data_IF_701251828310
#
_entry.id   IF_701251828310
#
_cell.length_a   1.000
_cell.length_b   1.000
_cell.length_c   1.000
_cell.angle_alpha   90.00
_cell.angle_beta   90.00
_cell.angle_gamma   90.00
#
_symmetry.space_group_name_H-M   'P 1'
#
loop_
_entity.id
_entity.type
_entity.pdbx_description
1 polymer ?
#
# COMPACT_ATOMS: atom_id res chain seq x y z
N UNK A 1 37.81 44.03 -10.07
CA UNK A 1 36.21 45.02 -10.02
C UNK A 1 35.14 44.38 -11.11
N UNK A 2 34.38 43.41 -10.68
CA UNK A 2 33.33 43.21 -11.82
C UNK A 2 32.87 41.35 -11.88
N UNK A 3 32.11 41.54 -10.78
CA UNK A 3 31.71 39.91 -10.29
C UNK A 3 30.76 39.50 -11.85
N UNK A 4 30.85 37.80 -11.71
CA UNK A 4 29.79 36.92 -13.12
C UNK A 4 28.31 36.80 -12.03
N UNK A 5 27.43 36.84 -13.00
CA UNK A 5 26.62 35.50 -12.86
C UNK A 5 26.67 34.27 -14.16
N UNK A 6 27.37 33.49 -13.81
CA UNK A 6 27.24 32.04 -14.25
C UNK A 6 25.35 32.26 -15.62
N UNK A 7 25.70 32.20 -16.90
CA UNK A 7 24.47 31.15 -17.41
C UNK A 7 23.37 30.00 -17.45
N UNK A 8 22.99 30.36 -17.24
CA UNK A 8 21.43 29.57 -17.27
C UNK A 8 21.77 27.83 -17.33
N UNK A 9 22.02 27.32 -16.30
CA UNK A 9 22.18 25.80 -16.42
C UNK A 9 20.91 25.19 -17.21
N UNK A 10 21.12 24.00 -18.23
CA UNK A 10 20.35 23.44 -19.80
C UNK A 10 18.58 23.27 -18.43
N UNK A 11 17.53 23.08 -19.49
CA UNK A 11 16.44 22.90 -19.21
C UNK A 11 16.30 21.38 -18.32
N UNK A 12 17.31 20.32 -18.77
CA UNK A 12 17.86 19.02 -17.67
C UNK A 12 18.19 18.67 -16.88
N UNK A 13 18.59 20.22 -16.57
CA UNK A 13 19.35 20.10 -14.85
C UNK A 13 18.19 19.88 -14.02
N UNK A 14 17.00 21.21 -14.02
CA UNK A 14 15.99 21.63 -13.52
C UNK A 14 15.01 20.31 -12.92
N UNK A 15 14.76 19.80 -14.52
CA UNK A 15 14.12 18.28 -14.71
C UNK A 15 14.93 17.25 -14.13
N UNK A 16 15.83 17.20 -14.49
CA UNK A 16 16.40 15.97 -13.23
C UNK A 16 16.53 16.50 -11.77
N UNK A 17 16.60 17.93 -11.28
CA UNK A 17 16.62 18.04 -9.70
C UNK A 17 15.40 17.38 -9.74
N UNK A 18 13.99 18.31 -9.93
CA UNK A 18 12.93 17.52 -9.88
C UNK A 18 12.57 16.56 -9.86
N UNK A 19 12.64 15.81 -10.56
CA UNK A 19 12.99 14.50 -10.88
C UNK A 19 13.46 13.59 -10.01
N UNK A 20 14.84 14.01 -9.59
CA UNK A 20 15.71 13.28 -8.37
C UNK A 20 15.10 13.89 -7.15
N UNK A 21 13.87 15.08 -6.78
CA UNK A 21 13.77 15.19 -5.91
C UNK A 21 12.60 14.09 -5.81
N UNK A 22 11.67 13.72 -6.47
CA UNK A 22 10.78 12.85 -6.44
C UNK A 22 11.17 11.47 -6.26
N UNK A 23 12.28 11.25 -7.22
CA UNK A 23 12.85 9.81 -6.85
C UNK A 23 13.50 9.68 -5.46
N UNK A 24 14.28 10.53 -4.55
CA UNK A 24 14.39 10.63 -3.68
C UNK A 24 13.82 10.51 -2.18
N UNK A 25 12.51 11.29 -2.39
CA UNK A 25 11.12 10.50 -2.04
C UNK A 25 10.27 9.02 -2.40
N UNK A 26 11.13 8.85 -3.30
CA UNK A 26 10.15 7.32 -3.64
C UNK A 26 11.18 6.58 -2.88
N UNK A 27 12.49 6.53 -3.19
CA UNK A 27 13.64 5.83 -2.32
C UNK A 27 13.48 5.91 -0.88
N UNK A 28 13.48 6.95 0.12
CA UNK A 28 13.14 7.38 1.31
C UNK A 28 11.96 6.84 1.38
N UNK A 29 10.96 6.56 0.76
CA UNK A 29 9.42 6.22 0.79
C UNK A 29 9.52 5.12 0.86
N UNK A 30 10.26 4.31 0.28
CA UNK A 30 10.38 2.62 -0.02
C UNK A 30 11.38 2.04 1.06
N UNK A 31 12.49 2.94 1.56
CA UNK A 31 12.95 2.68 3.19
C UNK A 31 12.68 2.31 4.02
N UNK A 32 11.68 3.38 4.05
CA UNK A 32 10.55 3.63 5.44
C UNK A 32 9.25 2.48 5.28
N UNK A 33 8.98 2.23 4.09
CA UNK A 33 7.27 1.03 4.06
C UNK A 33 8.36 -0.23 4.62
N UNK A 34 9.73 -0.04 4.07
CA UNK A 34 10.27 -2.04 4.62
C UNK A 34 10.46 -1.67 6.00
N UNK A 35 10.92 -0.63 6.54
CA UNK A 35 10.76 -0.59 8.06
C UNK A 35 8.92 -0.72 8.68
N UNK A 36 8.41 -0.23 8.20
CA UNK A 36 6.75 -0.03 8.70
C UNK A 36 5.71 0.45 7.74
N UNK A 37 5.06 -0.79 7.42
CA UNK A 37 3.62 -0.51 6.51
C UNK A 37 2.76 0.63 6.82
N UNK A 38 3.25 1.12 8.14
CA UNK A 38 2.04 2.14 8.72
C UNK A 38 2.94 3.56 7.78
N UNK A 39 3.83 3.85 7.32
CA UNK A 39 4.14 4.88 6.09
C UNK A 39 3.26 4.92 5.06
N UNK A 40 2.45 4.34 4.83
CA UNK A 40 1.16 4.25 3.99
C UNK A 40 0.36 4.93 4.23
N UNK A 41 0.36 5.92 6.07
CA UNK A 41 -0.81 6.72 6.21
C UNK A 41 0.06 7.92 5.61
N UNK A 42 0.72 8.34 5.03
CA UNK A 42 1.44 9.69 4.17
C UNK A 42 1.92 9.30 2.55
N UNK A 43 1.82 7.79 2.59
CA UNK A 43 1.65 7.92 1.25
C UNK A 43 0.67 8.88 0.11
N UNK A 44 0.74 9.27 -1.36
CA UNK A 44 0.23 9.71 -1.89
C UNK A 44 -0.79 8.30 -2.59
N UNK A 45 -2.30 9.35 -3.38
CA UNK A 45 -2.92 7.92 -3.67
C UNK A 45 -2.13 7.33 -4.95
N UNK A 46 -1.22 7.95 -5.54
CA UNK A 46 -1.05 7.09 -6.36
C UNK A 46 -0.24 5.67 -5.78
N UNK A 47 0.79 6.04 -4.93
CA UNK A 47 1.36 5.04 -4.23
C UNK A 47 0.30 4.06 -3.54
N UNK A 48 -0.71 3.99 -2.91
CA UNK A 48 -2.04 3.56 -2.24
C UNK A 48 -2.59 2.82 -3.45
N UNK A 49 -2.84 3.16 -4.78
CA UNK A 49 -3.28 2.49 -5.91
C UNK A 49 -2.30 1.58 -6.27
N UNK A 50 -1.24 1.53 -5.91
CA UNK A 50 0.11 0.71 -7.03
C UNK A 50 -0.07 -0.84 -6.18
N UNK A 51 -0.43 -1.57 -6.81
CA UNK A 51 -0.57 -2.91 -5.50
C UNK A 51 0.68 -3.77 -5.58
N UNK A 52 1.56 -3.41 -5.85
CA UNK A 52 2.98 -3.84 -5.38
C UNK A 52 3.49 -3.36 -3.87
N UNK A 53 3.15 -2.34 -3.74
CA UNK A 53 3.72 -1.22 -2.63
C UNK A 53 2.59 -1.65 -1.74
N UNK A 54 1.16 -1.64 -2.30
CA UNK A 54 0.23 -2.43 -0.80
C UNK A 54 0.56 -3.87 -0.29
N UNK A 55 1.03 -4.74 -1.58
CA UNK A 55 1.32 -5.92 -1.10
C UNK A 55 3.07 -6.13 -0.14
N UNK A 56 3.83 -4.76 -0.65
CA UNK A 56 5.03 -5.15 0.34
C UNK A 56 4.75 -4.79 1.94
N UNK A 57 3.73 -3.92 2.12
CA UNK A 57 3.15 -3.55 3.88
C UNK A 57 2.64 -4.73 4.05
N UNK A 58 1.71 -4.91 3.05
CA UNK A 58 0.72 -6.03 3.92
C UNK A 58 1.87 -7.47 4.26
N UNK A 59 3.10 -7.55 3.64
CA UNK A 59 3.81 -9.11 4.44
C UNK A 59 4.66 -8.40 5.54
N UNK A 60 4.19 -7.73 6.30
CA UNK A 60 4.44 -6.77 7.67
C UNK A 60 3.14 -7.06 8.44
N UNK A 61 2.16 -6.50 7.97
CA UNK A 61 1.08 -6.26 8.67
C UNK A 61 -0.16 -6.15 7.75
N UNK A 62 -1.29 -7.31 7.65
CA UNK A 62 -2.52 -7.32 6.60
C UNK A 62 -3.20 -5.53 6.51
N UNK A 63 -3.35 -5.14 8.12
CA UNK A 63 -3.96 -3.82 8.39
C UNK A 63 -3.28 -2.60 7.03
N UNK A 64 -2.31 -3.13 6.25
CA UNK A 64 -1.88 -2.29 5.57
C UNK A 64 -3.18 -1.86 4.35
N UNK A 65 -3.78 -3.30 4.48
CA UNK A 65 -5.30 -2.80 3.57
C UNK A 65 -5.75 -2.14 3.40
N UNK A 66 -5.90 -1.60 4.60
CA UNK A 66 -7.10 -0.30 4.83
C UNK A 66 -6.74 1.18 4.04
N UNK A 67 -5.39 1.16 4.13
CA UNK A 67 -4.80 2.34 3.36
C UNK A 67 -5.11 2.38 1.95
N UNK A 68 -5.13 1.15 1.25
CA UNK A 68 -5.10 0.79 -0.28
C UNK A 68 -5.83 1.86 -0.80
N UNK A 69 -6.26 1.96 -2.33
CA UNK A 69 -7.27 2.40 -3.04
C UNK A 69 -9.00 1.53 -3.13
N UNK A 70 -9.57 1.96 -3.14
CA UNK A 70 -10.70 1.34 -3.00
C UNK A 70 -10.80 -0.24 -4.03
N UNK A 71 -10.32 0.01 -5.16
CA UNK A 71 -9.92 -0.88 -6.09
C UNK A 71 -9.37 -1.82 -5.81
N UNK A 72 -8.14 -1.82 -4.71
CA UNK A 72 -7.35 -2.84 -4.20
C UNK A 72 -7.71 -3.43 -3.31
N UNK A 73 -8.79 -2.73 -2.07
CA UNK A 73 -9.31 -3.52 -1.05
C UNK A 73 -10.46 -4.49 -1.41
N UNK A 74 -10.75 -4.52 -2.95
CA UNK A 74 -11.74 -5.57 -3.53
C UNK A 74 -10.70 -6.29 -4.19
N UNK A 75 -9.30 -6.50 -4.14
CA UNK A 75 -8.77 -7.11 -5.04
C UNK A 75 -8.58 -8.63 -4.07
N UNK A 76 -9.37 -9.61 -4.66
CA UNK A 76 -9.53 -11.09 -3.75
C UNK A 76 -7.71 -11.93 -3.58
N UNK A 77 -6.65 -11.58 -4.55
CA UNK A 77 -5.50 -11.83 -3.98
C UNK A 77 -5.16 -11.01 -2.67
N UNK A 78 -4.89 -9.69 -2.62
CA UNK A 78 -4.99 -8.83 -1.55
C UNK A 78 -5.69 -9.41 -0.14
N UNK A 79 -7.20 -9.96 -0.26
CA UNK A 79 -7.89 -9.99 0.95
C UNK A 79 -7.78 -11.29 0.85
N UNK A 80 -7.16 -12.53 0.08
CA UNK A 80 -7.01 -13.62 0.74
C UNK A 80 -5.57 -13.57 1.83
N UNK A 81 -4.36 -12.86 1.10
CA UNK A 81 -3.52 -12.66 1.60
C UNK A 81 -3.87 -12.06 3.39
N UNK A 82 -4.68 -11.36 3.82
CA UNK A 82 -5.25 -10.57 4.41
C UNK A 82 -5.91 -11.73 6.03
N UNK A 83 -6.55 -12.45 5.12
CA UNK A 83 -7.68 -13.77 5.68
C UNK A 83 -6.84 -14.70 5.97
N UNK A 84 -5.04 -15.16 5.43
CA UNK A 84 -3.66 -16.03 5.68
C UNK A 84 -3.58 -15.38 6.87
N UNK A 85 -2.97 -14.28 7.16
CA UNK A 85 -2.63 -13.67 8.04
C UNK A 85 -3.18 -13.45 9.18
N UNK A 86 -4.30 -13.05 9.49
CA UNK A 86 -5.67 -12.74 10.01
C UNK A 86 -7.04 -12.99 9.94
N UNK A 87 -7.54 -14.24 10.09
CA UNK A 87 -9.47 -14.50 10.22
C UNK A 87 -9.90 -13.36 10.23
N UNK A 88 -9.95 -12.74 11.30
CA UNK A 88 -10.91 -11.65 11.75
C UNK A 88 -10.69 -10.72 10.46
N UNK A 89 -9.74 -10.60 9.82
CA UNK A 89 -9.61 -9.16 8.43
C UNK A 89 -10.79 -9.72 7.57
N UNK A 90 -11.97 -11.04 8.00
CA UNK A 90 -13.07 -10.72 7.46
C UNK A 90 -13.57 -9.42 7.32
N UNK A 91 -13.94 -9.06 9.16
CA UNK A 91 -14.82 -7.74 9.52
C UNK A 91 -14.13 -5.96 8.88
N UNK A 92 -12.92 -6.27 7.93
CA UNK A 92 -12.46 -5.16 7.47
C UNK A 92 -12.49 -5.02 5.68
N UNK A 93 -12.87 -6.14 4.98
CA UNK A 93 -13.13 -6.35 3.91
C UNK A 93 -14.63 -6.35 3.71
N UNK A 94 -14.95 -5.57 1.89
CA UNK A 94 -15.88 -5.36 1.39
C UNK A 94 -16.98 -6.68 1.85
N UNK A 95 -18.50 -6.36 1.69
CA UNK A 95 -19.37 -7.21 2.00
C UNK A 95 -19.32 -8.59 1.11
N UNK A 96 -19.22 -8.21 -0.28
CA UNK A 96 -19.41 -9.19 -1.07
C UNK A 96 -17.92 -10.54 -1.56
N UNK A 97 -16.93 -9.68 -0.18
CA UNK A 97 -16.07 -11.02 0.13
C UNK A 97 -16.62 -11.78 1.08
N UNK A 98 -17.42 -11.13 1.90
CA UNK A 98 -17.44 -11.96 3.08
C UNK A 98 -19.00 -13.13 2.84
N UNK A 99 -19.26 -13.12 1.33
CA UNK A 99 -20.46 -13.95 0.27
C UNK A 99 -19.61 -14.86 0.24
N UNK A 100 -18.23 -14.73 0.07
CA UNK A 100 -17.64 -15.47 -0.79
C UNK A 100 -16.95 -16.88 0.01
N UNK A 101 -18.00 -18.09 -0.30
CA UNK A 101 -17.67 -18.93 0.81
C UNK A 101 -16.63 -19.38 0.83
N UNK A 102 -15.52 -19.50 -0.34
CA UNK A 102 -14.08 -20.32 -0.37
C UNK A 102 -13.28 -19.43 0.74
N UNK A 103 -13.43 -17.87 0.74
CA UNK A 103 -12.63 -17.19 1.52
C UNK A 103 -13.32 -16.92 3.05
N UNK A 104 -14.49 -17.19 2.99
CA UNK A 104 -15.33 -17.20 4.51
C UNK A 104 -14.39 -18.38 5.05
N UNK A 105 -14.64 -19.66 4.12
CA UNK A 105 -14.02 -21.11 5.27
C UNK A 105 -12.43 -20.61 5.28
N UNK A 106 -11.85 -19.80 4.40
CA UNK A 106 -9.91 -19.47 4.93
C UNK A 106 -9.68 -19.08 6.28
N UNK A 107 -10.76 -17.81 5.79
CA UNK A 107 -10.55 -16.86 7.01
C UNK A 107 -11.48 -17.83 8.91
N UNK A 108 -12.31 -18.66 8.53
CA UNK A 108 -12.91 -19.29 9.89
C UNK A 108 -11.60 -20.49 9.88
N UNK A 109 -11.07 -20.82 8.81
CA UNK A 109 -9.95 -22.32 9.23
C UNK A 109 -8.93 -21.37 9.73
N UNK A 110 -8.52 -20.07 9.77
CA UNK A 110 -7.66 -19.64 10.29
C UNK A 110 -7.86 -18.88 11.69
N UNK A 111 -9.41 -18.82 11.99
CA UNK A 111 -10.14 -17.95 13.44
C UNK A 111 -11.25 -18.36 13.05
N UNK A 112 -11.63 -19.77 13.60
CA UNK A 112 -13.47 -19.88 13.73
C UNK A 112 -14.03 -18.58 14.40
N UNK A 113 -13.75 -17.39 14.91
CA UNK A 113 -14.63 -16.47 15.00
C UNK A 113 -15.27 -15.89 14.03
N UNK A 114 -14.74 -15.69 12.88
CA UNK A 114 -14.51 -15.30 11.49
C UNK A 114 -16.33 -15.47 11.34
N UNK A 115 -16.33 -16.34 11.34
CA UNK A 115 -17.40 -17.27 11.09
C UNK A 115 -18.37 -16.04 11.13
N UNK A 116 -18.73 -14.95 12.63
CA UNK A 116 -19.44 -14.03 13.20
C UNK A 116 -19.55 -12.90 11.90
N UNK A 117 -18.86 -12.94 11.01
CA UNK A 117 -18.56 -11.78 9.92
C UNK A 117 -18.96 -12.81 9.00
N UNK A 118 -19.45 -13.72 8.64
CA UNK A 118 -19.91 -14.07 7.22
C UNK A 118 -21.62 -13.99 7.57
N UNK A 119 -22.26 -13.51 5.96
CA UNK A 119 -23.47 -12.77 5.83
C UNK A 119 -23.78 -13.84 4.69
#
# INVERSE_FOLDING_TARGET
LGSLPVQEGQPLDLLMVFVMDKYCQFDLFMKELKFSWRALRFASSAFRANRGIIRMAMQQDWHALEHASPELREDRELVRMALEQDGLALEKVVLAVRNERGLVLLAVRQNWQALRYAT
#
